data_IF_629184770635
#
_entry.id   IF_629184770635
#
_cell.length_a   1.000
_cell.length_b   1.000
_cell.length_c   1.000
_cell.angle_alpha   90.00
_cell.angle_beta   90.00
_cell.angle_gamma   90.00
#
_symmetry.space_group_name_H-M   'P 1'
#
loop_
_entity.id
_entity.type
_entity.pdbx_description
1 polymer ?
#
# COMPACT_ATOMS: atom_id res chain seq x y z
N UNK A 1 -0.08 10.14 10.61
CA UNK A 1 -1.25 9.74 11.30
C UNK A 1 -1.30 8.14 11.70
N UNK A 2 -2.13 7.28 10.58
CA UNK A 2 -1.57 5.75 11.30
C UNK A 2 -0.91 5.17 11.79
N UNK A 3 0.52 6.03 11.42
CA UNK A 3 2.25 5.95 11.90
C UNK A 3 2.15 5.80 13.73
N UNK A 4 1.55 6.85 14.20
CA UNK A 4 1.05 7.20 15.54
C UNK A 4 0.99 6.08 16.55
N UNK A 5 -0.05 5.24 16.13
CA UNK A 5 -0.94 4.09 16.93
C UNK A 5 0.40 3.28 17.39
N UNK A 6 0.07 2.80 18.32
CA UNK A 6 0.87 1.38 18.85
C UNK A 6 1.28 0.48 17.91
N UNK A 7 2.58 -0.07 17.90
CA UNK A 7 2.79 -1.12 17.39
C UNK A 7 2.29 -1.07 15.62
N UNK A 8 1.88 0.39 15.50
CA UNK A 8 1.56 0.14 13.95
C UNK A 8 3.09 1.07 12.73
N UNK A 9 3.29 0.18 11.98
CA UNK A 9 4.26 0.09 11.16
C UNK A 9 4.03 0.36 9.63
N UNK A 10 4.14 2.11 9.04
CA UNK A 10 3.71 2.36 8.08
C UNK A 10 4.35 2.15 6.33
N UNK A 11 4.11 1.08 6.20
CA UNK A 11 5.18 1.16 4.55
C UNK A 11 5.17 1.84 3.93
N UNK A 12 6.23 2.14 3.04
CA UNK A 12 5.92 3.23 1.56
C UNK A 12 5.09 2.49 0.49
N UNK A 13 4.24 3.16 -0.32
CA UNK A 13 4.50 2.12 -1.28
C UNK A 13 4.32 1.03 -1.99
N UNK A 14 3.69 0.21 -2.72
CA UNK A 14 3.61 -0.93 -3.03
C UNK A 14 3.86 -1.02 -4.74
N UNK A 15 4.17 0.11 -5.25
CA UNK A 15 4.57 0.08 -6.52
C UNK A 15 4.24 -0.65 -8.08
N UNK A 16 2.38 -1.27 -6.97
CA UNK A 16 1.32 -2.04 -8.14
C UNK A 16 2.20 -3.30 -8.45
N UNK A 17 3.15 -4.19 -7.09
CA UNK A 17 3.53 -5.07 -7.10
C UNK A 17 2.31 -6.56 -6.91
N UNK A 18 1.51 -6.08 -6.14
CA UNK A 18 -0.04 -6.94 -5.53
C UNK A 18 -0.76 -6.92 -6.84
N UNK A 19 -0.67 -6.29 -7.68
CA UNK A 19 -0.96 -6.65 -9.59
C UNK A 19 -0.42 -7.45 -10.05
N UNK A 20 0.98 -7.24 -10.07
CA UNK A 20 1.69 -8.13 -10.73
C UNK A 20 1.62 -9.76 -9.67
N UNK A 21 1.65 -9.68 -8.58
CA UNK A 21 1.28 -11.04 -8.35
C UNK A 21 0.17 -12.04 -8.40
N UNK A 22 -0.73 -11.00 -8.96
CA UNK A 22 -2.29 -11.28 -9.12
C UNK A 22 -2.15 -12.21 -10.67
N UNK A 23 -1.84 -11.44 -11.51
CA UNK A 23 -1.19 -12.03 -12.87
C UNK A 23 -0.47 -13.07 -13.08
N UNK A 24 0.62 -13.56 -12.02
CA UNK A 24 1.27 -14.58 -12.50
C UNK A 24 -0.30 -15.39 -11.62
N UNK A 25 -0.47 -15.53 -10.34
CA UNK A 25 -1.03 -16.23 -9.29
C UNK A 25 -2.39 -17.25 -10.93
N UNK A 26 -3.15 -16.18 -11.70
CA UNK A 26 -4.02 -16.19 -12.36
C UNK A 26 -3.13 -16.89 -13.62
N UNK A 27 -2.29 -16.70 -13.95
CA UNK A 27 -1.72 -17.61 -14.92
C UNK A 27 -1.51 -18.54 -15.05
N UNK A 28 -0.48 -18.88 -13.77
CA UNK A 28 -0.27 -20.22 -12.77
C UNK A 28 -1.91 -21.04 -13.15
N UNK A 29 -3.14 -20.51 -12.35
CA UNK A 29 -4.04 -21.23 -12.52
C UNK A 29 -4.66 -21.53 -13.76
N UNK A 30 -4.85 -20.74 -14.83
CA UNK A 30 -5.45 -21.05 -15.77
C UNK A 30 -4.54 -21.85 -17.15
N UNK A 31 -2.92 -21.73 -16.70
CA UNK A 31 -2.11 -22.38 -17.85
C UNK A 31 -0.88 -23.43 -16.98
N UNK A 32 -1.16 -23.60 -16.04
CA UNK A 32 -0.10 -24.26 -15.11
C UNK A 32 1.52 -23.15 -16.13
N UNK A 33 2.15 -24.19 -15.25
CA UNK A 33 3.86 -23.97 -15.51
C UNK A 33 4.17 -23.04 -17.10
N UNK A 34 3.41 -23.47 -18.12
CA UNK A 34 3.41 -23.06 -19.32
C UNK A 34 3.08 -21.96 -19.55
N UNK A 35 2.23 -21.53 -18.24
CA UNK A 35 1.77 -19.63 -18.39
C UNK A 35 2.98 -18.76 -18.25
N UNK A 36 3.85 -19.53 -17.59
CA UNK A 36 4.84 -18.92 -16.73
C UNK A 36 6.55 -18.59 -17.40
N UNK A 37 6.27 -19.31 -18.90
CA UNK A 37 7.49 -19.86 -19.72
C UNK A 37 7.76 -19.27 -21.31
N UNK A 38 6.23 -18.22 -21.05
CA UNK A 38 6.18 -17.92 -22.38
C UNK A 38 6.83 -16.78 -23.08
N UNK A 39 8.06 -16.11 -22.55
CA UNK A 39 9.07 -15.54 -22.69
C UNK A 39 10.31 -15.76 -22.17
N UNK A 40 10.70 -17.10 -21.85
CA UNK A 40 11.59 -17.60 -21.85
C UNK A 40 12.11 -18.13 -23.35
N UNK A 41 13.26 -17.33 -23.97
CA UNK A 41 13.82 -17.87 -25.46
C UNK A 41 13.75 -19.50 -25.34
N UNK A 42 13.12 -19.97 -26.55
CA UNK A 42 13.00 -21.00 -26.90
C UNK A 42 14.18 -21.89 -27.00
N UNK A 43 15.71 -21.28 -26.89
CA UNK A 43 16.49 -21.78 -27.46
C UNK A 43 17.86 -21.68 -26.20
N UNK A 44 17.95 -22.29 -25.12
CA UNK A 44 19.24 -22.28 -24.48
C UNK A 44 20.45 -22.60 -25.32
N UNK A 45 21.56 -21.11 -24.87
CA UNK A 45 23.10 -21.31 -25.07
C UNK A 45 23.50 -22.25 -24.16
N UNK A 46 24.02 -23.58 -24.83
CA UNK A 46 24.76 -24.10 -23.37
C UNK A 46 25.85 -23.62 -23.57
N UNK A 47 25.88 -22.95 -22.27
CA UNK A 47 28.01 -23.11 -21.99
C UNK A 47 27.77 -23.46 -20.43
N UNK A 48 28.79 -24.21 -19.51
CA UNK A 48 28.49 -24.79 -18.58
C UNK A 48 28.48 -24.22 -17.10
N UNK A 49 28.45 -22.66 -17.22
CA UNK A 49 28.33 -21.52 -16.33
C UNK A 49 27.13 -20.22 -16.12
N UNK A 50 25.96 -20.50 -17.75
CA UNK A 50 25.22 -19.82 -17.90
C UNK A 50 24.40 -19.66 -16.40
N UNK A 51 23.80 -18.66 -15.80
CA UNK A 51 23.11 -18.04 -15.00
C UNK A 51 21.61 -17.91 -15.88
N UNK A 52 20.91 -18.73 -16.22
CA UNK A 52 19.60 -18.54 -16.33
C UNK A 52 18.93 -16.93 -16.02
N UNK A 53 18.53 -15.84 -17.25
CA UNK A 53 17.72 -14.91 -16.58
C UNK A 53 16.46 -15.17 -15.83
N UNK A 54 16.57 -14.60 -14.54
CA UNK A 54 15.34 -15.25 -13.80
C UNK A 54 13.88 -14.77 -14.69
N UNK A 55 13.52 -15.99 -14.87
CA UNK A 55 12.07 -15.35 -16.02
C UNK A 55 11.43 -13.87 -15.87
N UNK A 56 10.84 -13.23 -16.62
CA UNK A 56 10.64 -11.77 -15.82
C UNK A 56 9.09 -12.17 -14.62
N UNK A 57 8.58 -13.49 -15.11
CA UNK A 57 7.48 -14.16 -14.41
C UNK A 57 7.67 -15.21 -13.36
N UNK A 58 8.99 -14.66 -12.54
CA UNK A 58 9.66 -15.67 -11.69
C UNK A 58 8.64 -15.03 -10.37
N UNK A 59 8.27 -15.81 -9.40
CA UNK A 59 7.67 -15.18 -8.21
C UNK A 59 8.93 -14.89 -6.91
N UNK A 60 10.04 -15.20 -7.09
CA UNK A 60 10.93 -15.06 -5.98
C UNK A 60 11.24 -13.30 -5.83
N UNK A 61 11.28 -13.07 -7.06
CA UNK A 61 11.47 -11.12 -6.71
C UNK A 61 10.22 -10.43 -6.50
N UNK A 62 9.20 -10.98 -7.05
CA UNK A 62 7.67 -10.30 -6.83
C UNK A 62 7.53 -10.59 -5.43
N UNK A 63 7.63 -12.28 -4.85
CA UNK A 63 7.06 -12.21 -3.73
C UNK A 63 8.36 -11.75 -2.75
N UNK A 64 9.62 -11.31 -2.91
CA UNK A 64 10.27 -10.96 -1.94
C UNK A 64 9.56 -8.86 -1.17
N UNK A 65 10.20 -8.48 -3.21
CA UNK A 65 9.08 -7.20 -3.08
C UNK A 65 8.03 -7.21 -2.44
N UNK A 66 6.58 -7.92 -2.55
CA UNK A 66 5.36 -8.13 -1.94
C UNK A 66 5.88 -8.50 -0.51
N UNK A 67 6.56 -8.81 0.34
CA UNK A 67 7.27 -9.27 1.64
C UNK A 67 7.62 -8.14 2.08
N UNK A 68 8.86 -7.29 1.60
CA UNK A 68 9.52 -5.87 1.94
C UNK A 68 8.37 -5.00 2.13
N UNK A 69 7.60 -5.41 1.62
CA UNK A 69 6.29 -4.24 0.92
C UNK A 69 5.79 -4.07 2.11
N UNK A 70 4.82 -5.82 2.69
CA UNK A 70 3.91 -5.70 3.76
C UNK A 70 4.30 -5.52 5.11
N UNK A 71 5.54 -6.02 5.43
CA UNK A 71 6.26 -5.89 6.65
C UNK A 71 7.61 -5.08 6.59
N UNK A 72 7.56 -3.87 6.43
CA UNK A 72 9.03 -2.58 6.34
C UNK A 72 9.85 -3.05 8.18
N UNK A 73 11.21 -2.61 7.82
CA UNK A 73 12.08 -2.58 9.35
C UNK A 73 11.29 -1.62 9.94
N UNK A 74 11.67 -1.26 11.24
CA UNK A 74 11.59 -0.11 11.68
C UNK A 74 12.20 0.98 11.30
N UNK A 75 11.74 2.33 11.07
CA UNK A 75 12.60 3.49 10.89
C UNK A 75 14.09 3.61 11.29
N UNK A 76 14.29 3.58 12.08
CA UNK A 76 15.44 3.67 13.13
C UNK A 76 16.20 2.33 12.21
N UNK A 77 15.87 1.25 12.04
CA UNK A 77 16.23 0.13 11.25
C UNK A 77 16.83 0.28 9.96
N UNK A 78 15.37 0.87 9.45
CA UNK A 78 15.93 1.21 7.86
C UNK A 78 17.24 2.57 7.51
N UNK A 79 16.94 3.54 8.62
CA UNK A 79 17.93 4.64 8.47
C UNK A 79 19.53 4.08 9.18
N UNK A 80 19.40 2.98 10.02
CA UNK A 80 20.78 2.04 10.65
C UNK A 80 21.07 1.32 9.06
N UNK A 81 20.31 0.79 7.75
CA UNK A 81 20.58 -0.02 6.89
C UNK A 81 20.93 1.30 5.52
N UNK A 82 20.31 2.14 5.78
CA UNK A 82 20.72 3.04 4.74
C UNK A 82 22.10 3.86 5.20
N UNK A 83 22.32 4.11 6.55
CA UNK A 83 23.42 4.83 6.83
C UNK A 83 24.78 3.88 7.17
N UNK A 84 24.64 2.42 7.13
CA UNK A 84 25.75 1.86 7.18
C UNK A 84 26.67 1.25 6.07
N UNK A 85 27.39 1.08 6.06
CA UNK A 85 28.77 0.83 5.37
C UNK A 85 28.83 -0.76 4.87
N UNK A 86 29.04 -1.13 3.64
CA UNK A 86 29.12 -2.60 3.19
C UNK A 86 28.96 -3.47 3.76
N UNK A 87 30.24 -3.56 4.66
CA UNK A 87 30.79 -4.27 5.25
C UNK A 87 29.78 -4.79 6.70
N UNK A 88 29.22 -4.08 7.29
CA UNK A 88 28.42 -4.02 8.56
C UNK A 88 26.95 -4.61 8.49
N UNK A 89 26.27 -4.51 7.07
CA UNK A 89 25.21 -4.84 7.22
C UNK A 89 24.52 -6.49 7.59
N UNK A 90 25.27 -7.49 8.14
CA UNK A 90 25.32 -8.40 8.60
C UNK A 90 24.67 -8.75 9.78
N UNK A 91 24.58 -7.93 10.77
CA UNK A 91 24.88 -8.30 12.53
C UNK A 91 23.42 -7.52 13.16
N UNK A 92 22.57 -6.73 12.08
CA UNK A 92 21.01 -6.31 13.07
C UNK A 92 20.29 -7.88 12.03
N UNK A 93 19.83 -8.32 13.63
CA UNK A 93 19.13 -9.63 13.54
C UNK A 93 17.87 -8.93 13.64
N UNK A 94 17.33 -9.16 12.45
CA UNK A 94 15.91 -8.58 11.94
C UNK A 94 14.96 -9.58 13.06
N UNK A 95 15.71 -10.85 13.51
CA UNK A 95 14.58 -11.63 14.12
C UNK A 95 14.51 -11.71 15.54
N UNK A 96 15.60 -10.92 16.34
CA UNK A 96 14.74 -10.10 17.36
C UNK A 96 13.65 -9.01 17.73
N UNK A 97 13.19 -8.36 16.72
CA UNK A 97 12.23 -7.67 16.75
C UNK A 97 10.89 -8.31 15.97
N UNK A 98 10.89 -9.44 15.59
CA UNK A 98 9.93 -9.90 15.27
C UNK A 98 8.75 -10.77 15.53
N UNK A 99 7.32 -10.03 16.23
CA UNK A 99 6.27 -11.00 15.41
C UNK A 99 4.76 -11.08 16.36
N UNK A 100 5.06 -10.98 17.51
CA UNK A 100 3.78 -11.14 18.26
C UNK A 100 3.32 -9.34 18.41
N UNK A 101 4.06 -8.31 18.43
CA UNK A 101 3.54 -7.13 18.93
C UNK A 101 2.66 -6.17 17.54
N UNK A 102 3.73 -6.72 16.34
CA UNK A 102 3.44 -5.54 15.61
C UNK A 102 2.02 -5.64 14.12
N UNK A 103 1.42 -4.58 13.82
CA UNK A 103 0.68 -4.50 13.04
C UNK A 103 1.05 -3.40 12.03
N UNK A 104 1.49 -4.33 11.04
CA UNK A 104 1.72 -3.63 9.57
C UNK A 104 0.98 -2.90 8.91
N UNK A 105 0.92 -1.92 8.92
CA UNK A 105 0.17 -1.05 8.16
C UNK A 105 0.97 -0.43 6.47
N UNK A 106 0.05 -0.40 5.87
CA UNK A 106 0.77 -0.29 4.18
C UNK A 106 -0.08 0.11 3.34
N UNK A 107 0.21 1.47 2.82
CA UNK A 107 -0.37 2.03 1.38
C UNK A 107 -0.67 1.19 0.37
N UNK A 108 -1.40 0.79 -0.43
CA UNK A 108 -1.69 -0.06 -1.64
C UNK A 108 -2.46 1.06 -2.45
N UNK A 109 -1.59 1.26 -3.29
CA UNK A 109 -2.45 1.30 -4.85
C UNK A 109 -3.11 0.29 -5.58
N UNK A 110 -4.12 0.88 -5.65
CA UNK A 110 -5.46 -0.23 -6.79
C UNK A 110 -5.73 0.56 -7.56
N UNK A 111 -5.26 0.43 -9.04
CA UNK A 111 -5.77 1.18 -10.48
C UNK A 111 -6.64 0.48 -10.94
N UNK A 112 -7.71 1.29 -11.54
CA UNK A 112 -8.63 0.96 -12.41
C UNK A 112 -7.77 1.11 -13.98
N UNK A 113 -8.57 -0.38 -14.58
CA UNK A 113 -7.82 -0.55 -15.47
C UNK A 113 -6.98 -1.53 -16.01
N UNK A 114 -6.48 -2.15 -15.03
CA UNK A 114 -5.92 -3.74 -14.91
C UNK A 114 -6.46 -4.42 -13.71
N UNK A 115 -7.24 -4.01 -13.25
CA UNK A 115 -8.64 -4.57 -12.01
C UNK A 115 -10.48 -4.33 -12.96
N UNK A 116 -10.91 -5.27 -12.18
CA UNK A 116 -12.10 -4.30 -12.28
C UNK A 116 -12.61 -4.29 -10.98
N UNK A 117 -13.10 -3.44 -10.03
CA UNK A 117 -13.17 -3.79 -8.32
C UNK A 117 -13.49 -4.94 -7.57
N UNK A 118 -14.44 -6.08 -8.39
CA UNK A 118 -14.70 -6.76 -7.81
C UNK A 118 -13.59 -8.01 -8.01
N UNK A 119 -13.08 -8.32 -9.11
CA UNK A 119 -11.29 -8.73 -9.33
C UNK A 119 -10.71 -8.52 -8.15
N UNK A 120 -10.08 -7.18 -8.02
CA UNK A 120 -9.61 -6.89 -6.64
C UNK A 120 -10.06 -6.99 -5.62
N UNK A 121 -11.94 -6.83 -5.23
CA UNK A 121 -12.19 -7.21 -3.81
C UNK A 121 -11.54 -8.60 -3.47
N UNK A 122 -12.02 -9.56 -4.85
CA UNK A 122 -11.66 -11.26 -4.69
C UNK A 122 -10.07 -11.69 -4.19
N UNK A 123 -9.19 -11.04 -4.83
CA UNK A 123 -7.57 -11.10 -4.66
C UNK A 123 -7.66 -10.68 -2.99
N UNK A 124 -7.76 -9.38 -2.95
CA UNK A 124 -7.22 -8.98 -1.77
C UNK A 124 -8.00 -9.84 -0.14
N UNK A 125 -9.32 -9.84 -0.41
CA UNK A 125 -9.71 -11.34 0.53
C UNK A 125 -9.44 -12.18 0.27
N UNK A 126 -8.82 -13.08 -0.42
CA UNK A 126 -8.16 -14.27 -0.64
C UNK A 126 -7.28 -14.42 -0.22
N UNK A 127 -6.00 -13.26 -0.08
CA UNK A 127 -4.92 -13.36 -0.02
C UNK A 127 -4.19 -12.69 1.56
N UNK A 128 -5.46 -11.87 1.84
CA UNK A 128 -4.93 -10.84 3.36
C UNK A 128 -6.35 -11.44 3.68
N UNK A 129 -6.70 -12.53 4.26
CA UNK A 129 -8.27 -12.64 4.86
C UNK A 129 -8.36 -11.81 6.42
N UNK A 130 -7.19 -11.60 6.69
CA UNK A 130 -7.16 -10.67 8.03
C UNK A 130 -7.15 -9.44 8.09
N UNK A 131 -6.98 -8.58 6.87
CA UNK A 131 -6.82 -7.74 6.45
C UNK A 131 -8.02 -6.56 6.61
N UNK A 132 -7.60 -5.00 7.25
CA UNK A 132 -8.40 -4.51 7.50
C UNK A 132 -8.50 -3.36 6.26
N UNK A 133 -8.94 -2.70 5.60
CA UNK A 133 -8.57 -1.63 4.19
C UNK A 133 -9.37 -0.37 4.22
N UNK A 134 -8.37 0.86 4.75
CA UNK A 134 -8.76 2.20 4.50
C UNK A 134 -9.03 2.26 3.63
N UNK A 135 -9.97 2.63 2.81
CA UNK A 135 -10.11 3.26 1.58
C UNK A 135 -10.25 5.02 1.56
N UNK A 136 -9.08 5.70 1.17
CA UNK A 136 -9.46 6.92 0.95
C UNK A 136 -9.49 7.52 -0.36
N UNK A 137 -10.78 8.10 -0.41
CA UNK A 137 -11.26 8.80 -2.02
C UNK A 137 -11.51 10.64 -1.90
N UNK A 138 -12.03 11.26 -3.17
CA UNK A 138 -12.61 12.36 -2.47
C UNK A 138 -13.87 12.56 -3.70
N UNK A 139 -14.85 13.38 -2.82
CA UNK A 139 -15.99 13.61 -3.50
C UNK A 139 -15.66 14.73 -4.76
N UNK A 140 -14.75 15.64 -4.53
CA UNK A 140 -14.85 16.39 -5.35
C UNK A 140 -13.47 16.38 -6.38
N UNK A 141 -14.29 15.58 -7.66
CA UNK A 141 -13.35 15.19 -8.63
C UNK A 141 -12.67 17.35 -9.51
N UNK A 142 -13.13 18.01 -9.20
CA UNK A 142 -12.49 18.95 -9.71
C UNK A 142 -11.44 19.81 -9.01
N UNK A 143 -11.68 19.59 -7.79
CA UNK A 143 -10.68 19.71 -6.75
C UNK A 143 -9.02 18.52 -6.90
N UNK A 144 -9.28 17.74 -6.63
CA UNK A 144 -8.49 16.66 -7.36
C UNK A 144 -8.06 16.89 -8.46
N UNK A 145 -8.32 17.05 -9.75
CA UNK A 145 -8.35 17.65 -11.01
C UNK A 145 -7.23 18.64 -10.89
N UNK A 146 -7.41 19.50 -10.11
CA UNK A 146 -7.07 21.12 -10.06
C UNK A 146 -6.06 20.90 -9.41
N UNK A 147 -5.56 20.08 -8.15
CA UNK A 147 -4.57 19.85 -7.38
C UNK A 147 -3.69 18.75 -8.57
N UNK A 148 -3.96 17.63 -8.83
CA UNK A 148 -3.47 16.96 -9.67
C UNK A 148 -2.30 17.86 -11.03
N UNK A 149 -3.25 19.04 -11.41
CA UNK A 149 -2.67 19.85 -12.76
C UNK A 149 -1.20 20.62 -12.06
N UNK A 150 -2.02 20.81 -10.99
CA UNK A 150 -0.90 21.86 -10.13
C UNK A 150 0.43 21.34 -9.64
N UNK A 151 0.54 19.81 -9.19
CA UNK A 151 1.83 19.19 -8.37
C UNK A 151 2.30 18.93 -9.89
N UNK A 152 2.11 18.23 -10.73
CA UNK A 152 2.12 17.26 -11.95
C UNK A 152 2.20 17.77 -13.61
N UNK A 153 3.34 18.55 -13.74
CA UNK A 153 3.69 19.09 -15.39
C UNK A 153 4.10 17.83 -15.65
N UNK A 154 2.97 17.60 -16.69
CA UNK A 154 2.95 15.64 -17.23
C UNK A 154 2.05 15.73 -18.36
N UNK A 155 2.31 14.77 -19.18
CA UNK A 155 1.18 15.11 -20.75
C UNK A 155 0.13 14.54 -20.91
N UNK A 156 -0.39 14.13 -19.89
CA UNK A 156 -1.97 13.07 -20.07
C UNK A 156 -2.92 14.41 -20.40
N UNK A 157 -3.59 13.78 -21.57
CA UNK A 157 -4.19 14.94 -22.09
C UNK A 157 -5.34 15.24 -21.00
N UNK A 158 -5.16 16.50 -20.91
CA UNK A 158 -5.51 17.28 -20.32
C UNK A 158 -7.29 17.45 -20.32
N UNK A 159 -7.61 16.72 -21.55
CA UNK A 159 -9.33 16.30 -22.03
C UNK A 159 -9.74 15.43 -20.70
N UNK A 160 -9.11 13.85 -20.93
CA UNK A 160 -9.28 12.65 -20.33
C UNK A 160 -9.27 12.84 -18.70
N UNK A 161 -8.52 14.49 -17.61
CA UNK A 161 -8.13 13.53 -16.79
C UNK A 161 -9.07 13.95 -15.70
N UNK A 162 -10.33 14.90 -16.10
CA UNK A 162 -11.55 14.30 -14.95
C UNK A 162 -12.35 13.00 -15.30
N UNK A 163 -12.44 12.17 -16.55
CA UNK A 163 -13.30 11.10 -16.54
C UNK A 163 -11.80 10.00 -16.02
N UNK A 164 -10.87 10.34 -16.15
CA UNK A 164 -9.91 9.22 -15.30
C UNK A 164 -10.15 9.31 -14.08
N UNK A 165 -9.96 10.79 -13.49
CA UNK A 165 -9.74 10.55 -12.07
C UNK A 165 -11.43 9.93 -11.13
N UNK A 166 -12.59 10.40 -12.09
CA UNK A 166 -13.64 10.21 -11.83
C UNK A 166 -14.39 8.52 -12.11
N UNK A 167 -12.90 7.81 -12.40
CA UNK A 167 -13.24 5.90 -13.02
C UNK A 167 -12.74 5.51 -11.76
N UNK A 168 -11.37 6.30 -11.51
CA UNK A 168 -10.69 5.95 -10.35
C UNK A 168 -11.57 5.83 -9.03
N UNK A 169 -12.02 7.21 -8.35
CA UNK A 169 -12.82 7.16 -7.44
C UNK A 169 -14.21 6.50 -7.24
N UNK A 170 -14.58 6.22 -8.75
CA UNK A 170 -15.93 5.13 -8.83
C UNK A 170 -15.47 3.39 -8.39
N UNK A 171 -14.32 3.22 -8.82
CA UNK A 171 -13.56 1.98 -9.00
C UNK A 171 -13.28 1.83 -7.53
N UNK A 172 -12.83 2.92 -6.58
CA UNK A 172 -12.15 3.18 -5.13
C UNK A 172 -13.79 2.55 -4.24
N UNK A 173 -14.91 2.84 -5.03
CA UNK A 173 -16.03 3.30 -4.01
C UNK A 173 -16.66 1.64 -4.22
N UNK A 174 -16.74 1.34 -5.62
CA UNK A 174 -16.92 -0.13 -6.06
C UNK A 174 -16.05 -1.23 -5.28
N UNK A 175 -14.52 -1.27 -5.04
CA UNK A 175 -14.18 -2.13 -4.29
C UNK A 175 -14.43 -1.96 -2.72
N UNK A 176 -14.82 -0.80 -2.41
CA UNK A 176 -15.31 -0.45 -0.66
C UNK A 176 -16.79 -1.75 -0.74
N UNK A 177 -17.99 -1.44 -1.83
CA UNK A 177 -18.82 -1.93 -1.81
C UNK A 177 -18.87 -3.72 -1.80
N UNK A 178 -17.31 -4.01 -2.78
CA UNK A 178 -17.84 -5.86 -3.00
C UNK A 178 -16.62 -6.24 -1.69
N UNK A 179 -16.11 -5.21 -0.78
CA UNK A 179 -15.48 -5.40 0.83
C UNK A 179 -16.48 -5.52 1.12
N UNK A 180 -16.49 -5.88 2.91
CA UNK A 180 -17.37 -6.16 3.91
C UNK A 180 -17.25 -5.06 4.52
N UNK A 181 -18.20 -4.14 4.94
CA UNK A 181 -17.64 -3.18 6.15
C UNK A 181 -17.21 -3.71 7.46
N UNK A 182 -16.75 -4.52 7.62
CA UNK A 182 -15.88 -5.71 8.58
C UNK A 182 -14.19 -5.17 7.84
N UNK A 183 -13.83 -5.39 7.05
CA UNK A 183 -13.07 -5.72 6.45
C UNK A 183 -12.68 -4.12 5.49
N UNK A 184 -13.37 -2.98 5.00
CA UNK A 184 -13.27 -2.03 4.77
C UNK A 184 -14.38 -1.21 4.92
N UNK A 185 -13.49 0.30 5.12
CA UNK A 185 -13.96 1.27 5.39
C UNK A 185 -13.49 2.77 4.36
N UNK A 186 -14.66 3.23 4.02
CA UNK A 186 -14.61 4.08 2.69
C UNK A 186 -14.29 5.43 3.83
N UNK A 187 -13.44 6.04 3.31
CA UNK A 187 -13.62 7.64 3.98
C UNK A 187 -13.38 8.82 3.10
N UNK A 188 -14.19 9.72 3.03
CA UNK A 188 -13.57 10.85 1.66
C UNK A 188 -12.49 11.92 2.76
N UNK A 189 -11.86 12.26 2.01
CA UNK A 189 -10.86 13.16 1.87
C UNK A 189 -11.46 14.92 2.84
N UNK A 190 -12.46 15.36 2.16
CA UNK A 190 -13.32 16.29 2.18
C UNK A 190 -13.99 16.11 4.10
N UNK A 191 -13.98 14.98 4.75
CA UNK A 191 -14.48 14.71 5.72
C UNK A 191 -13.48 14.71 7.15
N UNK A 192 -12.42 13.91 6.98
CA UNK A 192 -11.42 13.86 7.14
C UNK A 192 -10.50 14.42 7.81
N UNK A 193 -10.02 15.50 6.84
CA UNK A 193 -9.05 16.84 6.44
C UNK A 193 -9.22 17.54 7.86
N UNK A 194 -10.53 17.84 8.33
CA UNK A 194 -10.92 19.05 9.24
C UNK A 194 -11.77 18.27 10.36
N UNK A 195 -11.12 17.01 10.53
CA UNK A 195 -12.54 16.67 11.44
C UNK A 195 -11.68 15.88 11.99
N UNK A 196 -11.04 15.47 13.39
CA UNK A 196 -10.63 14.29 13.80
C UNK A 196 -11.30 13.24 14.44
N UNK A 197 -12.53 13.66 14.55
CA UNK A 197 -13.70 12.34 15.07
C UNK A 197 -13.56 11.77 13.85
N UNK A 198 -13.69 11.77 12.48
CA UNK A 198 -13.91 10.53 11.17
C UNK A 198 -12.52 9.47 11.81
N UNK A 199 -11.23 10.27 11.57
CA UNK A 199 -10.17 9.65 12.17
C UNK A 199 -10.31 8.66 13.59
N UNK A 200 -10.59 9.38 14.50
CA UNK A 200 -11.22 8.34 15.89
C UNK A 200 -11.93 7.00 15.45
N UNK A 201 -12.54 7.11 14.74
CA UNK A 201 -13.85 6.35 14.17
C UNK A 201 -13.18 5.27 13.35
N UNK A 202 -11.98 5.79 12.53
CA UNK A 202 -11.44 4.73 12.04
C UNK A 202 -10.84 3.55 12.76
N UNK A 203 -10.03 4.57 14.12
CA UNK A 203 -8.97 3.60 14.78
C UNK A 203 -9.92 3.01 15.82
N UNK A 204 -10.71 3.23 16.27
CA UNK A 204 -11.31 2.42 16.84
C UNK A 204 -12.21 1.30 15.64
N UNK A 205 -12.77 1.77 14.89
CA UNK A 205 -13.39 0.47 13.92
C UNK A 205 -11.61 -0.54 13.84
N UNK A 206 -10.81 -0.10 13.84
CA UNK A 206 -9.17 -0.71 13.75
C UNK A 206 -9.40 -2.18 14.48
N UNK A 207 -9.36 -1.66 15.85
CA UNK A 207 -9.81 -2.48 17.11
C UNK A 207 -9.00 -1.51 17.95
N UNK A 208 -8.63 -0.84 17.63
CA UNK A 208 -7.36 -0.15 19.13
C UNK A 208 -8.85 0.70 20.01
N UNK A 209 -7.57 0.54 21.25
CA UNK A 209 -8.57 1.21 22.30
C UNK A 209 -7.86 2.21 23.25
N UNK A 210 -9.14 2.90 23.68
CA UNK A 210 -8.54 4.34 24.27
C UNK A 210 -7.13 4.93 23.60
N UNK A 211 -7.23 5.06 22.17
CA UNK A 211 -6.39 5.71 21.23
C UNK A 211 -7.45 7.07 20.52
N UNK A 212 -7.27 8.65 20.77
CA UNK A 212 -8.09 9.68 20.42
C UNK A 212 -6.79 10.81 19.83
N UNK A 213 -6.82 10.53 18.72
CA UNK A 213 -5.96 12.14 18.10
C UNK A 213 -6.98 13.00 18.68
N UNK A 214 -6.25 14.13 18.96
CA UNK A 214 -6.38 15.37 19.44
C UNK A 214 -6.56 16.35 18.33
N UNK A 215 -5.88 15.87 16.99
CA UNK A 215 -5.94 16.89 16.04
C UNK A 215 -5.37 16.14 14.65
N UNK A 216 -5.86 16.48 13.18
CA UNK A 216 -4.78 15.91 12.28
C UNK A 216 -3.72 16.59 11.44
N UNK A 217 -2.96 15.82 11.56
CA UNK A 217 -1.81 16.68 10.74
C UNK A 217 -2.09 16.31 9.33
N UNK A 218 -1.25 17.51 9.08
CA UNK A 218 -0.78 18.04 7.88
C UNK A 218 0.33 17.95 6.95
N UNK A 219 0.42 16.34 6.10
CA UNK A 219 1.66 16.33 5.47
C UNK A 219 1.72 16.80 4.79
N UNK A 220 1.22 17.86 3.95
CA UNK A 220 1.66 19.07 2.66
C UNK A 220 1.21 20.16 2.74
N UNK A 221 1.74 20.63 4.21
CA UNK A 221 1.53 22.59 4.31
C UNK A 221 2.04 23.01 3.83
N UNK A 222 1.64 24.11 2.95
CA UNK A 222 2.38 25.07 2.19
C UNK A 222 3.65 24.25 0.71
N UNK A 223 2.83 23.16 0.59
CA UNK A 223 3.60 22.35 -0.64
C UNK A 223 4.70 21.70 -0.50
N UNK A 224 4.62 20.40 0.45
CA UNK A 224 6.15 19.63 0.99
C UNK A 224 6.48 20.02 2.21
N UNK A 225 6.08 20.60 3.48
CA UNK A 225 6.59 20.80 4.64
C UNK A 225 5.37 20.06 5.35
N UNK A 226 6.35 19.29 6.57
CA UNK A 226 5.57 18.35 7.79
C UNK A 226 5.43 19.73 8.74
N UNK A 227 4.03 18.91 9.37
CA UNK A 227 3.71 19.61 10.33
C UNK A 227 4.60 19.20 11.41
N UNK A 228 5.96 20.23 11.92
CA UNK A 228 6.16 19.48 12.95
C UNK A 228 5.55 19.03 14.80
N UNK A 229 4.27 19.36 14.47
CA UNK A 229 3.70 19.29 15.94
C UNK A 229 3.49 17.33 15.76
N UNK A 230 3.58 17.71 17.31
CA UNK A 230 3.02 16.06 18.13
C UNK A 230 1.96 15.84 18.37
N UNK A 231 1.40 14.69 17.56
CA UNK A 231 0.47 14.00 18.14
C UNK A 231 0.41 13.33 19.46
N UNK A 232 -0.69 14.21 20.11
CA UNK A 232 -1.37 12.77 21.46
C UNK A 232 -2.69 12.09 21.03
N UNK A 233 -2.16 10.84 21.93
CA UNK A 233 -3.39 9.80 21.42
C UNK A 233 -4.14 9.92 22.64
N UNK A 234 -3.60 10.44 24.02
CA UNK A 234 -4.48 10.21 24.82
C UNK A 234 -3.46 9.10 26.10
N UNK A 235 -3.63 9.34 26.82
CA UNK A 235 -3.14 7.95 27.86
C UNK A 235 -3.30 6.70 27.91
N UNK A 236 -2.94 5.64 27.54
CA UNK A 236 -3.40 4.58 27.80
C UNK A 236 -4.05 3.64 26.45
N UNK A 237 -3.37 4.29 24.87
CA UNK A 237 -3.79 3.89 23.95
C UNK A 237 -3.15 2.42 23.80
N UNK A 238 -4.10 1.54 23.05
CA UNK A 238 -3.83 0.18 23.21
C UNK A 238 -4.36 -0.72 21.88
N UNK A 239 -2.94 -1.40 21.50
CA UNK A 239 -3.13 -2.54 20.12
C UNK A 239 -4.92 -3.25 20.25
N UNK A 240 -5.12 -3.54 19.00
CA UNK A 240 -6.18 -5.01 19.25
C UNK A 240 -5.57 -5.99 20.32
#
# INVERSE_FOLDING_TARGET
>A
MINCLPNVRVGGENNNELYIASKLETNLEMRGFAGLRSKVPARPHFEAWFRHEIPEQAMACTIQKVLQTINPPPEEIQQQIINSDSSERNAIALDRYETSQILGAKMIRVQSGKWTALQASKFFNYNFPCAKYIINTRLNTDNQVASQKNTFEGPAPLEELPDRIKRQNDFLTQFAQYMSEDKARLIYMEEWTNNVTQLNEVVEWLGFRNCQYDKVLHNNKDGYHHDDSSIDLGGGCLAP
#
